data_IF_730921982340
#
_entry.id   IF_730921982340
#
_cell.length_a   1.000
_cell.length_b   1.000
_cell.length_c   1.000
_cell.angle_alpha   90.00
_cell.angle_beta   90.00
_cell.angle_gamma   90.00
#
_symmetry.space_group_name_H-M   'P 1'
#
loop_
_entity.id
_entity.type
_entity.pdbx_description
1 polymer ?
#
# COMPACT_ATOMS: atom_id res chain seq x y z
N UNK A 1 7.92 -1.49 25.49
CA UNK A 1 8.30 -1.64 23.84
C UNK A 1 7.75 -1.30 22.87
N UNK A 2 7.96 -0.05 22.09
CA UNK A 2 7.05 0.70 21.23
C UNK A 2 6.98 0.02 19.93
N UNK A 3 6.13 -0.77 19.13
CA UNK A 3 5.88 -0.93 18.28
C UNK A 3 5.42 -0.39 17.55
N UNK A 4 5.58 0.67 17.25
CA UNK A 4 5.17 1.82 16.11
C UNK A 4 5.37 0.98 14.88
N UNK A 5 4.45 0.28 14.13
CA UNK A 5 4.33 -0.29 12.85
C UNK A 5 3.87 1.08 12.19
N UNK A 6 4.38 2.23 11.48
CA UNK A 6 3.50 2.63 10.23
C UNK A 6 2.86 1.56 9.51
N UNK A 7 1.69 2.25 8.99
CA UNK A 7 0.72 1.21 8.03
C UNK A 7 0.72 1.93 7.00
N UNK A 8 0.75 1.21 5.36
CA UNK A 8 0.50 1.46 4.31
C UNK A 8 -1.17 1.56 4.25
N UNK A 9 -1.50 3.23 4.19
CA UNK A 9 -2.96 3.89 4.05
C UNK A 9 -3.56 3.39 2.75
N UNK A 10 -3.11 3.16 1.91
CA UNK A 10 -3.59 3.35 0.23
C UNK A 10 -4.76 1.76 0.28
N UNK A 11 -4.75 0.50 1.20
CA UNK A 11 -5.81 -0.19 0.99
C UNK A 11 -6.26 -0.81 2.69
N UNK A 12 -7.08 -0.51 2.92
CA UNK A 12 -7.99 -1.21 4.07
C UNK A 12 -9.33 -1.25 3.96
N UNK A 13 -10.01 -1.87 4.78
CA UNK A 13 -11.62 -2.16 5.08
C UNK A 13 -11.97 -0.95 6.87
N UNK A 14 -13.45 -0.31 6.30
CA UNK A 14 -13.86 -0.11 7.71
C UNK A 14 -15.01 -0.54 7.77
N UNK A 15 -15.55 -1.14 9.07
CA UNK A 15 -16.61 -1.15 9.52
C UNK A 15 -17.68 0.15 9.95
N UNK A 16 -18.50 -0.11 9.67
CA UNK A 16 -19.86 1.23 10.01
C UNK A 16 -19.74 1.50 11.52
N UNK A 17 -18.65 1.32 12.52
CA UNK A 17 -18.91 1.54 14.07
C UNK A 17 -18.72 3.33 14.22
N UNK A 18 -19.18 3.50 15.49
CA UNK A 18 -18.93 5.29 15.99
C UNK A 18 -17.30 5.55 16.05
N UNK A 19 -16.22 3.95 16.48
CA UNK A 19 -15.14 4.55 16.31
C UNK A 19 -14.46 4.86 15.16
N UNK A 20 -14.53 4.09 13.99
CA UNK A 20 -14.29 4.42 12.86
C UNK A 20 -14.81 5.65 11.90
N UNK A 21 -16.23 6.40 12.25
CA UNK A 21 -16.73 7.42 11.85
C UNK A 21 -15.68 8.42 12.33
N UNK A 22 -15.14 8.25 14.01
CA UNK A 22 -14.55 9.04 14.93
C UNK A 22 -12.61 9.42 14.06
N UNK A 23 -13.09 8.06 13.47
CA UNK A 23 -11.39 8.10 12.67
C UNK A 23 -11.14 8.87 11.50
N UNK A 24 -12.73 8.25 10.65
CA UNK A 24 -13.04 9.16 9.45
C UNK A 24 -13.19 10.67 9.60
N UNK A 25 -13.16 11.58 10.29
CA UNK A 25 -13.35 12.67 11.08
C UNK A 25 -12.35 13.14 11.70
N UNK A 26 -11.24 12.38 12.19
CA UNK A 26 -9.92 12.78 12.38
C UNK A 26 -9.07 12.94 11.58
N UNK A 27 -8.98 12.24 10.61
CA UNK A 27 -8.14 11.72 9.03
C UNK A 27 -8.88 13.01 8.62
N UNK A 28 -9.82 13.60 8.33
CA UNK A 28 -10.53 14.45 7.29
C UNK A 28 -10.08 15.74 8.06
N UNK A 29 -9.94 15.85 9.38
CA UNK A 29 -9.45 16.86 10.56
C UNK A 29 -8.25 17.24 9.55
N UNK A 30 -7.61 16.22 10.34
CA UNK A 30 -5.69 16.71 9.98
C UNK A 30 -5.46 16.69 8.42
N UNK A 31 -6.20 16.25 7.25
CA UNK A 31 -5.85 16.44 6.33
C UNK A 31 -6.51 17.72 5.45
N UNK A 32 -7.20 18.18 5.61
CA UNK A 32 -7.93 19.27 5.73
C UNK A 32 -6.88 21.00 6.40
N UNK A 33 -6.27 20.42 7.24
CA UNK A 33 -5.40 20.98 8.24
C UNK A 33 -4.28 21.90 7.36
N UNK A 34 -3.91 20.18 6.19
CA UNK A 34 -2.47 20.32 5.60
C UNK A 34 -3.12 21.27 4.86
N UNK A 35 -4.06 21.83 4.17
CA UNK A 35 -4.44 22.76 2.81
C UNK A 35 -4.67 21.86 1.43
N UNK A 36 -4.50 22.68 0.26
CA UNK A 36 -5.17 21.90 -0.51
C UNK A 36 -4.25 20.91 -1.83
N UNK A 37 -2.74 21.45 -1.02
CA UNK A 37 -2.05 20.17 -1.99
C UNK A 37 -1.30 19.53 -1.59
N UNK A 38 -1.89 18.25 -0.75
CA UNK A 38 -1.62 17.25 0.02
C UNK A 38 -1.33 16.23 -1.10
N UNK A 39 0.58 16.14 -0.44
CA UNK A 39 0.67 14.84 -0.87
C UNK A 39 0.36 13.74 -0.25
N UNK A 40 0.38 12.40 -1.11
CA UNK A 40 0.08 11.23 -0.60
C UNK A 40 0.62 11.01 0.43
N UNK A 41 2.65 11.05 0.74
CA UNK A 41 3.04 10.90 2.16
C UNK A 41 2.21 11.51 3.12
N UNK A 42 1.78 12.81 3.16
CA UNK A 42 1.09 13.63 4.35
C UNK A 42 0.24 13.29 4.31
N UNK A 43 -1.04 12.73 3.19
CA UNK A 43 -2.36 11.86 3.90
C UNK A 43 -1.72 10.34 4.44
N UNK A 44 -1.09 9.52 4.26
CA UNK A 44 -0.37 8.88 5.01
C UNK A 44 0.00 9.16 6.19
N UNK A 45 0.45 10.10 6.42
CA UNK A 45 0.92 10.43 7.76
C UNK A 45 -0.20 11.07 8.69
N UNK A 46 -0.57 11.86 8.25
CA UNK A 46 -2.51 12.22 8.97
C UNK A 46 -2.96 11.10 9.26
N UNK A 47 -2.93 10.26 8.07
CA UNK A 47 -3.95 8.98 8.43
C UNK A 47 -2.89 7.98 10.14
N UNK A 48 -2.21 7.62 9.49
CA UNK A 48 -0.69 7.13 10.53
C UNK A 48 -1.20 7.69 12.16
N UNK A 49 -0.96 9.23 12.45
CA UNK A 49 -1.25 10.08 13.73
C UNK A 49 -2.63 10.22 13.80
N UNK A 50 -3.70 9.98 12.97
CA UNK A 50 -5.27 9.53 13.21
C UNK A 50 -5.44 8.46 14.41
N UNK A 51 -4.59 7.34 14.01
CA UNK A 51 -4.75 5.91 14.33
C UNK A 51 -3.79 5.79 15.44
N UNK A 52 -2.39 6.27 15.46
CA UNK A 52 -1.63 5.64 15.96
C UNK A 52 -1.16 6.84 17.53
N UNK A 53 -1.79 7.88 17.41
CA UNK A 53 -0.88 8.46 18.66
C UNK A 53 -1.90 8.93 19.71
N UNK A 54 -1.43 8.43 20.89
CA UNK A 54 -1.93 8.01 22.07
C UNK A 54 -2.60 9.63 22.82
N UNK A 55 -4.01 8.94 23.68
CA UNK A 55 -3.96 10.21 24.19
C UNK A 55 -3.50 11.06 24.53
N UNK A 56 -3.78 12.16 24.85
CA UNK A 56 -2.52 13.53 25.59
C UNK A 56 -3.42 14.58 25.89
N UNK A 57 -3.31 14.62 27.07
CA UNK A 57 -4.43 16.14 27.72
C UNK A 57 -5.29 15.98 27.86
N UNK A 58 -6.54 17.01 26.83
CA UNK A 58 -7.73 17.29 25.95
C UNK A 58 -7.89 16.09 24.85
N UNK A 59 -6.71 15.82 24.18
CA UNK A 59 -6.96 14.55 22.99
C UNK A 59 -7.19 13.38 23.43
N UNK A 60 -8.18 12.72 23.09
CA UNK A 60 -8.36 11.03 22.71
C UNK A 60 -8.00 10.37 22.04
N UNK A 61 -7.79 9.67 21.78
CA UNK A 61 -7.28 8.76 21.14
C UNK A 61 -8.82 7.67 20.47
N UNK A 62 -8.99 7.67 18.86
CA UNK A 62 -10.07 7.49 18.12
C UNK A 62 -10.83 6.08 18.80
N UNK A 63 -9.97 5.37 19.43
CA UNK A 63 -10.77 4.00 19.93
C UNK A 63 -10.74 3.06 18.56
N UNK A 64 -10.34 3.06 17.58
CA UNK A 64 -10.23 2.09 16.87
C UNK A 64 -9.57 0.38 16.75
N UNK A 65 -10.12 -0.66 16.59
CA UNK A 65 -9.27 -2.12 16.67
C UNK A 65 -8.81 -2.09 15.44
N UNK A 66 -7.80 -2.51 15.54
CA UNK A 66 -6.96 -2.68 14.10
C UNK A 66 -6.53 -4.49 13.73
N UNK A 67 -6.11 -4.78 12.38
CA UNK A 67 -5.99 -6.03 12.14
C UNK A 67 -4.98 -5.63 10.90
N UNK A 68 -3.63 -6.03 10.84
CA UNK A 68 -2.90 -6.59 9.73
C UNK A 68 -3.53 -7.18 8.46
N UNK A 69 -4.16 -7.24 7.19
CA UNK A 69 -4.02 -8.03 5.93
C UNK A 69 -3.04 -9.00 5.93
N UNK A 70 -3.42 -10.08 5.57
CA UNK A 70 -1.93 -11.04 4.97
C UNK A 70 -1.53 -10.29 3.75
N UNK A 71 -0.09 -10.06 4.33
CA UNK A 71 0.57 -9.51 2.95
C UNK A 71 1.11 -10.08 1.71
N UNK A 72 0.71 -11.71 1.46
CA UNK A 72 0.43 -12.44 0.33
C UNK A 72 -0.88 -11.89 -0.34
N UNK A 73 -1.80 -11.90 0.66
CA UNK A 73 -3.24 -11.99 0.01
C UNK A 73 -3.40 -10.52 -0.95
N UNK A 74 -2.58 -9.62 0.27
CA UNK A 74 -2.72 -8.10 -0.19
C UNK A 74 -1.63 -7.21 -0.02
N UNK A 75 -1.10 -7.50 -1.04
CA UNK A 75 0.08 -6.67 -1.19
C UNK A 75 0.56 -5.62 -1.92
N UNK A 76 1.56 -4.83 -1.21
CA UNK A 76 2.38 -4.17 -1.79
C UNK A 76 3.55 -4.53 -2.70
N UNK A 77 3.69 -3.66 -4.07
CA UNK A 77 4.51 -3.64 -4.96
C UNK A 77 5.65 -4.27 -4.44
N UNK A 78 6.55 -3.68 -3.70
CA UNK A 78 7.68 -4.30 -3.03
C UNK A 78 7.50 -5.80 -2.62
N UNK A 79 6.99 -6.52 -2.08
CA UNK A 79 6.73 -7.91 -1.89
C UNK A 79 6.36 -8.22 -3.04
N UNK A 80 5.61 -8.02 -3.84
CA UNK A 80 5.42 -8.61 -5.04
C UNK A 80 6.92 -8.36 -6.15
N UNK A 81 7.49 -7.29 -6.04
CA UNK A 81 8.28 -7.23 -7.11
C UNK A 81 10.10 -7.47 -6.64
N UNK A 82 9.82 -7.40 -5.39
CA UNK A 82 11.43 -7.80 -4.78
C UNK A 82 11.34 -9.08 -3.58
N UNK A 83 10.40 -9.24 -3.03
CA UNK A 83 10.52 -10.18 -2.01
C UNK A 83 9.85 -12.12 -2.73
N UNK A 84 8.58 -11.65 -3.13
CA UNK A 84 7.90 -12.84 -3.84
C UNK A 84 9.22 -13.71 -5.22
N UNK A 85 9.46 -13.04 -6.06
CA UNK A 85 10.62 -13.07 -6.77
C UNK A 85 11.70 -13.77 -6.33
N UNK A 86 12.19 -13.16 -5.41
CA UNK A 86 13.71 -13.82 -5.12
C UNK A 86 13.57 -14.94 -4.55
N UNK A 87 12.38 -15.34 -3.56
CA UNK A 87 12.34 -16.45 -2.78
C UNK A 87 11.77 -17.75 -3.24
N UNK A 88 11.66 -17.36 -4.81
CA UNK A 88 10.60 -18.62 -5.70
C UNK A 88 9.65 -19.23 -5.13
N UNK A 89 9.28 -18.40 -4.28
CA UNK A 89 7.80 -18.63 -3.80
C UNK A 89 6.05 -19.59 -4.77
N UNK A 90 5.92 -20.31 -3.88
CA UNK A 90 4.58 -21.12 -4.50
C UNK A 90 3.63 -20.09 -5.60
N UNK A 91 3.36 -20.53 -6.39
CA UNK A 91 2.27 -19.90 -7.41
C UNK A 91 1.29 -19.31 -6.20
N UNK A 92 1.31 -18.36 -6.19
CA UNK A 92 0.05 -17.36 -5.14
C UNK A 92 -0.03 -16.48 -5.76
N UNK A 93 -1.27 -16.05 -5.98
CA UNK A 93 -1.92 -14.64 -6.25
C UNK A 93 -2.69 -14.24 -5.64
N UNK A 94 -2.15 -12.77 -4.98
CA UNK A 94 -2.90 -11.54 -4.60
C UNK A 94 -4.14 -11.28 -5.16
N UNK A 95 -4.88 -11.01 -3.93
CA UNK A 95 -6.32 -10.67 -4.01
C UNK A 95 -6.20 -9.36 -4.82
N UNK A 96 -5.61 -8.68 -4.02
CA UNK A 96 -5.00 -7.16 -4.49
C UNK A 96 -3.46 -6.66 -4.30
N UNK A 97 -2.93 -5.81 -5.40
CA UNK A 97 -1.27 -5.55 -5.43
C UNK A 97 -1.69 -4.06 -5.44
N UNK A 98 -1.37 -3.22 -4.22
CA UNK A 98 -0.99 -1.50 -3.76
C UNK A 98 0.21 -1.60 -4.78
N UNK A 99 0.47 -1.11 -6.13
CA UNK A 99 1.25 0.37 -7.14
C UNK A 99 1.74 1.25 -5.86
N UNK A 100 2.55 0.93 -4.83
CA UNK A 100 3.15 2.33 -4.31
C UNK A 100 4.77 2.06 -4.37
N UNK A 101 5.44 3.19 -4.07
CA UNK A 101 6.72 3.59 -4.38
C UNK A 101 7.63 3.06 -5.79
N UNK A 102 7.27 2.91 -6.82
CA UNK A 102 7.69 2.05 -7.62
C UNK A 102 7.17 3.61 -9.51
N UNK A 103 8.27 4.05 -10.29
CA UNK A 103 7.79 4.40 -11.11
C UNK A 103 7.29 3.06 -12.19
N UNK A 104 6.63 4.07 -12.98
CA UNK A 104 6.31 2.74 -14.05
C UNK A 104 4.96 2.76 -13.59
N UNK A 105 4.13 2.91 -12.85
CA UNK A 105 2.86 1.85 -11.98
C UNK A 105 1.89 1.29 -12.72
N UNK A 106 1.52 2.23 -14.74
CA UNK A 106 0.63 2.02 -15.22
C UNK A 106 1.19 0.51 -15.70
N UNK A 107 2.59 0.67 -16.61
CA UNK A 107 2.75 -0.75 -16.67
C UNK A 107 3.13 -1.40 -16.31
N UNK A 108 3.78 -1.56 -14.97
CA UNK A 108 3.61 -2.99 -13.80
C UNK A 108 2.18 -3.46 -13.41
N UNK A 109 1.66 -2.40 -13.75
CA UNK A 109 -0.27 -2.85 -13.12
C UNK A 109 -0.50 -3.70 -14.36
N UNK A 110 -0.13 -2.99 -15.20
CA UNK A 110 -0.61 -3.75 -16.83
C UNK A 110 0.08 -5.69 -17.05
N UNK A 111 1.09 -5.00 -16.79
CA UNK A 111 2.55 -6.73 -16.40
C UNK A 111 1.64 -7.59 -15.25
N UNK A 112 1.63 -7.04 -14.41
CA UNK A 112 1.39 -7.83 -13.20
C UNK A 112 -0.16 -8.48 -13.47
N UNK A 113 -1.08 -7.60 -14.19
CA UNK A 113 -2.45 -8.19 -14.79
C UNK A 113 -2.27 -9.25 -15.79
N UNK A 114 -1.18 -9.28 -16.80
CA UNK A 114 -0.88 -10.55 -17.44
C UNK A 114 -0.59 -11.15 -16.61
N UNK A 115 0.43 -11.61 -15.92
CA UNK A 115 0.64 -12.50 -15.08
C UNK A 115 -0.30 -12.85 -14.23
N UNK A 116 -0.93 -12.32 -13.37
CA UNK A 116 -1.70 -13.07 -12.18
C UNK A 116 -3.15 -13.69 -12.80
N UNK A 117 -3.98 -12.61 -13.98
CA UNK A 117 -5.38 -12.57 -14.19
C UNK A 117 -5.64 -12.89 -15.98
N UNK A 118 -4.46 -13.15 -16.61
CA UNK A 118 -4.33 -14.14 -17.92
C UNK A 118 -4.89 -15.59 -17.68
N UNK A 119 -5.58 -16.20 -17.56
CA UNK A 119 -5.38 -17.81 -17.21
C UNK A 119 -4.82 -18.04 -18.32
N UNK A 120 -3.78 -17.73 -18.93
CA UNK A 120 -3.22 -18.79 -19.91
C UNK A 120 -1.65 -19.37 -20.12
N UNK A 121 -1.23 -19.90 -20.91
CA UNK A 121 -0.01 -20.04 -20.96
C UNK A 121 1.06 -19.17 -20.29
N UNK A 122 1.34 -19.29 -18.97
CA UNK A 122 2.49 -18.01 -18.45
C UNK A 122 3.49 -17.94 -19.03
N UNK A 123 4.38 -18.55 -20.08
CA UNK A 123 5.46 -18.71 -20.41
C UNK A 123 6.03 -17.78 -20.87
N UNK A 124 4.80 -16.52 -21.63
CA UNK A 124 5.49 -15.37 -22.34
C UNK A 124 4.87 -14.48 -21.50
N UNK A 125 4.14 -14.59 -20.70
CA UNK A 125 4.13 -13.14 -19.83
C UNK A 125 5.09 -13.16 -19.02
N UNK A 126 5.76 -13.89 -18.61
CA UNK A 126 6.55 -14.12 -17.33
C UNK A 126 7.45 -13.07 -17.83
N UNK A 127 8.63 -12.85 -19.18
CA UNK A 127 9.60 -11.84 -19.55
C UNK A 127 8.85 -10.78 -19.05
N UNK A 128 7.96 -9.77 -19.44
CA UNK A 128 6.90 -8.61 -19.00
C UNK A 128 6.97 -8.10 -17.52
N UNK A 129 6.43 -9.47 -16.82
CA UNK A 129 6.66 -9.39 -15.27
C UNK A 129 7.75 -9.46 -15.03
N UNK A 130 9.04 -9.86 -15.29
CA UNK A 130 10.54 -10.09 -15.06
C UNK A 130 11.41 -9.32 -15.08
N UNK A 131 10.92 -8.26 -16.29
CA UNK A 131 11.65 -6.69 -16.61
C UNK A 131 11.95 -5.78 -15.43
N UNK A 132 10.96 -6.03 -14.74
CA UNK A 132 10.70 -5.11 -13.27
C UNK A 132 11.19 -5.97 -12.30
N UNK A 133 12.98 -6.71 -12.14
CA UNK A 133 13.62 -7.10 -11.21
C UNK A 133 14.78 -6.00 -11.20
N UNK A 134 14.82 -5.23 -12.02
CA UNK A 134 16.04 -4.14 -11.16
C UNK A 134 14.90 -3.03 -10.19
N UNK A 135 16.61 -3.14 -9.53
CA UNK A 135 15.65 -2.34 -8.29
C UNK A 135 15.25 -0.55 -8.10
N UNK A 136 14.82 -0.14 -7.00
CA UNK A 136 14.11 1.15 -7.26
C UNK A 136 15.27 1.94 -7.42
N UNK A 137 15.29 2.49 -9.21
CA UNK A 137 16.68 2.96 -9.53
C UNK A 137 17.33 2.66 -10.84
N UNK A 138 16.54 1.93 -11.26
CA UNK A 138 16.73 1.30 -12.91
C UNK A 138 15.56 2.39 -13.81
N UNK A 139 15.47 3.52 -13.61
CA UNK A 139 14.62 4.39 -14.57
C UNK A 139 15.76 4.32 -15.41
N UNK A 140 15.34 3.90 -17.21
CA UNK A 140 16.11 4.48 -17.99
C UNK A 140 16.18 5.42 -18.27
N UNK A 141 17.16 5.84 -18.44
CA UNK A 141 18.13 7.44 -18.82
C UNK A 141 16.90 8.26 -20.23
N UNK A 142 16.01 8.68 -19.78
CA UNK A 142 15.08 9.24 -20.82
C UNK A 142 13.82 9.51 -20.19
N UNK A 143 13.17 9.25 -19.57
CA UNK A 143 11.59 9.47 -19.23
C UNK A 143 11.46 10.24 -17.97
N UNK A 144 11.87 11.51 -18.18
CA UNK A 144 11.70 12.89 -17.48
C UNK A 144 10.69 13.39 -18.13
#
# INVERSE_FOLDING_TARGET
>A
GGRVASVDAGFFRLAPTYESVALAERVATRTTALGADVSTIQEQDAFNAAVFYPSYGETVAVGVTRRTLNYLCFANSKTVFVFMRKDKTPRHSPVMIHFSYHPGELERMRDAYAYYGAGEDSSTFTEGFMKWSGGPGLAKAGDD
#
